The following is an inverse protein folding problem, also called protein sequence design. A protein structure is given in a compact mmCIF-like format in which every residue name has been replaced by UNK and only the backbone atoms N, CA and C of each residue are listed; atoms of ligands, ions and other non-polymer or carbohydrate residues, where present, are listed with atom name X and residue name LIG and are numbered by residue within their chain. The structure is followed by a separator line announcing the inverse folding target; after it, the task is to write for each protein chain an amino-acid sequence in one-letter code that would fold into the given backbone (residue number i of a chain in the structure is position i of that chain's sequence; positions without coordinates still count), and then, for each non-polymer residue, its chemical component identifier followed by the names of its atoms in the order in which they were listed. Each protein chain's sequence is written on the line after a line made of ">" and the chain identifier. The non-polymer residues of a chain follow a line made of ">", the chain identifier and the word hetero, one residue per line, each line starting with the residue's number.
data_IF_418632557822
#
_entry.id   IF_418632557822
#
_cell.length_a   1.000
_cell.length_b   1.000
_cell.length_c   1.000
_cell.angle_alpha   90.00
_cell.angle_beta   90.00
_cell.angle_gamma   90.00
#
_symmetry.space_group_name_H-M   'P 1'
#
loop_
_entity.id
_entity.type
_entity.pdbx_description
1 polymer ?
#
# COMPACT_ATOMS: atom_id res chain seq x y z
N UNK A 1 -14.28 20.13 -14.03
CA UNK A 1 -15.17 20.41 -13.10
C UNK A 1 -15.12 20.08 -11.70
N UNK A 2 -15.42 18.48 -11.32
CA UNK A 2 -15.34 17.56 -9.91
C UNK A 2 -14.02 17.83 -9.55
N UNK A 3 -13.00 17.69 -9.58
CA UNK A 3 -11.44 18.55 -9.57
C UNK A 3 -11.37 20.05 -9.17
N UNK A 4 -11.96 20.74 -9.60
CA UNK A 4 -12.21 22.44 -8.91
C UNK A 4 -12.35 22.53 -7.81
N UNK A 5 -13.90 21.48 -7.70
CA UNK A 5 -14.60 21.63 -6.36
C UNK A 5 -14.07 21.20 -5.17
N UNK A 6 -12.85 19.59 -5.45
CA UNK A 6 -12.63 18.91 -4.35
C UNK A 6 -10.48 19.65 -3.62
N UNK A 7 -10.70 20.91 -4.51
CA UNK A 7 -9.90 21.90 -4.04
C UNK A 7 -10.21 22.47 -2.58
N UNK A 8 -11.74 22.64 -2.90
CA UNK A 8 -12.58 22.82 -1.56
C UNK A 8 -12.62 21.99 -0.37
N UNK A 9 -12.30 21.97 0.81
CA UNK A 9 -12.31 20.87 1.71
C UNK A 9 -13.52 20.26 1.95
N UNK A 10 -14.73 21.75 2.15
CA UNK A 10 -16.36 21.14 2.07
C UNK A 10 -16.42 20.50 1.47
N UNK A 11 -16.55 20.55 -0.31
CA UNK A 11 -16.98 20.17 -1.11
C UNK A 11 -16.35 18.47 -1.32
N UNK A 12 -14.75 18.24 -0.92
CA UNK A 12 -14.25 17.70 -0.64
C UNK A 12 -14.89 16.19 0.07
N UNK A 13 -15.17 17.26 1.51
CA UNK A 13 -16.02 16.13 2.55
C UNK A 13 -16.87 15.50 1.93
N UNK A 14 -18.05 16.39 0.89
CA UNK A 14 -19.19 15.81 0.75
C UNK A 14 -19.16 14.44 0.01
N UNK A 15 -18.20 14.54 -1.13
CA UNK A 15 -18.01 13.49 -1.85
C UNK A 15 -17.51 12.10 -1.32
N UNK A 16 -16.47 12.59 -1.00
CA UNK A 16 -15.89 11.90 0.21
C UNK A 16 -16.88 10.66 0.94
N UNK A 17 -17.48 11.64 1.83
CA UNK A 17 -18.67 10.69 2.68
C UNK A 17 -19.85 10.27 2.48
N UNK A 18 -20.24 10.49 1.27
CA UNK A 18 -21.17 10.30 0.41
C UNK A 18 -20.92 8.26 0.16
N UNK A 19 -22.26 7.90 -0.31
CA UNK A 19 -22.18 6.49 -0.92
C UNK A 19 -21.86 6.59 -2.19
N UNK A 20 -21.38 7.59 -3.18
CA UNK A 20 -21.25 7.86 -4.57
C UNK A 20 -19.91 7.56 -4.36
N UNK A 21 -19.20 8.01 -3.60
CA UNK A 21 -17.59 8.15 -3.85
C UNK A 21 -17.24 6.17 -3.71
N UNK A 22 -18.06 5.41 -3.20
CA UNK A 22 -17.54 4.19 -3.66
C UNK A 22 -17.69 3.51 -5.42
N UNK A 23 -18.45 4.68 -5.97
CA UNK A 23 -18.93 4.47 -7.33
C UNK A 23 -17.06 4.25 -8.11
N UNK A 24 -16.33 5.23 -7.46
CA UNK A 24 -15.28 5.24 -7.85
C UNK A 24 -14.29 3.80 -8.26
N UNK A 25 -14.62 2.67 -6.91
CA UNK A 25 -14.11 1.54 -7.26
C UNK A 25 -14.53 1.01 -8.92
N UNK A 26 -15.50 0.98 -9.01
CA UNK A 26 -16.21 1.05 -10.63
C UNK A 26 -15.59 2.00 -11.81
N UNK A 27 -15.53 3.18 -11.05
CA UNK A 27 -15.20 3.93 -12.40
C UNK A 27 -13.94 4.11 -12.73
N UNK A 28 -12.64 3.58 -12.00
CA UNK A 28 -11.43 3.14 -11.94
C UNK A 28 -11.29 1.73 -12.82
N UNK A 29 -12.30 0.86 -12.89
CA UNK A 29 -11.92 0.19 -14.06
C UNK A 29 -12.99 -0.31 -14.84
N UNK A 30 -12.86 0.80 -15.30
CA UNK A 30 -14.08 1.02 -16.67
C UNK A 30 -12.93 0.74 -17.95
N UNK A 31 -13.25 -0.10 -19.31
CA UNK A 31 -12.30 -0.16 -20.06
C UNK A 31 -12.28 0.70 -21.17
N UNK A 32 -12.75 2.09 -20.62
CA UNK A 32 -12.11 3.54 -21.47
C UNK A 32 -11.09 3.88 -20.75
N UNK A 33 -9.63 3.62 -21.30
CA UNK A 33 -8.43 3.72 -20.46
C UNK A 33 -8.72 5.56 -20.19
N UNK A 34 -8.80 6.40 -21.11
CA UNK A 34 -9.00 7.85 -20.44
C UNK A 34 -9.47 8.19 -19.68
N UNK A 35 -11.04 7.79 -19.69
CA UNK A 35 -11.86 7.89 -18.48
C UNK A 35 -11.77 7.24 -16.84
N UNK A 36 -11.46 5.86 -17.21
CA UNK A 36 -10.41 5.08 -16.22
C UNK A 36 -9.39 6.16 -15.36
N UNK A 37 -8.27 6.16 -16.16
CA UNK A 37 -7.65 7.57 -15.64
C UNK A 37 -7.63 8.53 -15.36
N UNK A 38 -8.62 9.41 -15.64
CA UNK A 38 -9.60 10.57 -15.09
C UNK A 38 -10.22 10.74 -13.88
N UNK A 39 -10.82 9.48 -14.09
CA UNK A 39 -11.44 8.84 -12.63
C UNK A 39 -10.43 8.47 -11.58
N UNK A 40 -9.85 7.81 -11.97
CA UNK A 40 -8.64 7.23 -10.55
C UNK A 40 -7.73 8.75 -10.12
N UNK A 41 -7.42 9.73 -11.40
CA UNK A 41 -6.84 10.86 -10.54
C UNK A 41 -8.09 11.72 -9.77
N UNK A 42 -8.88 11.55 -9.93
CA UNK A 42 -9.71 12.15 -8.91
C UNK A 42 -9.97 11.46 -7.54
N UNK A 43 -10.21 10.19 -7.80
CA UNK A 43 -10.05 9.32 -6.36
C UNK A 43 -8.75 9.56 -6.25
N UNK A 44 -7.47 9.56 -6.35
CA UNK A 44 -6.60 9.77 -5.94
C UNK A 44 -6.13 11.26 -5.32
N UNK A 45 -7.01 12.41 -5.93
CA UNK A 45 -7.34 13.80 -5.26
C UNK A 45 -8.56 14.06 -4.20
N UNK A 46 -9.73 13.14 -3.74
CA UNK A 46 -10.09 13.07 -2.77
C UNK A 46 -8.97 12.06 -1.41
N UNK A 47 -8.10 11.43 -1.82
CA UNK A 47 -7.81 10.54 -0.90
C UNK A 47 -6.28 11.14 -0.21
N UNK A 48 -5.89 12.29 -0.96
CA UNK A 48 -4.43 12.81 -0.63
C UNK A 48 -4.31 14.00 -0.91
N UNK A 49 -5.20 14.79 -0.93
CA UNK A 49 -5.48 16.43 -0.91
C UNK A 49 -5.53 16.99 0.69
N UNK A 50 -6.65 16.96 1.28
CA UNK A 50 -6.98 16.60 2.53
C UNK A 50 -6.68 16.15 3.64
N UNK A 51 -5.49 16.11 4.23
CA UNK A 51 -4.90 14.85 4.55
C UNK A 51 -5.74 14.78 5.93
N UNK A 52 -6.36 15.66 6.65
CA UNK A 52 -6.71 15.12 7.99
C UNK A 52 -8.10 15.13 7.35
N UNK A 53 -8.87 15.34 6.55
CA UNK A 53 -10.30 14.99 5.99
C UNK A 53 -10.42 13.45 5.52
N UNK A 54 -9.11 12.74 4.79
CA UNK A 54 -8.70 11.45 4.32
C UNK A 54 -8.59 10.79 5.72
N UNK A 55 -7.56 11.07 6.53
CA UNK A 55 -7.44 10.42 7.35
C UNK A 55 -8.36 9.62 8.25
N UNK A 56 -9.60 11.03 9.06
CA UNK A 56 -10.06 10.68 9.18
C UNK A 56 -11.12 9.83 8.76
N UNK A 57 -11.51 10.19 7.30
CA UNK A 57 -12.52 9.14 6.24
C UNK A 57 -11.84 7.83 6.37
N UNK A 58 -10.74 7.25 6.35
CA UNK A 58 -9.96 6.11 5.97
C UNK A 58 -9.74 5.41 7.64
N UNK A 59 -10.24 6.24 8.92
CA UNK A 59 -10.23 5.43 9.98
C UNK A 59 -11.33 5.00 10.62
N UNK A 60 -12.78 5.74 9.99
CA UNK A 60 -13.63 5.25 10.37
C UNK A 60 -14.23 4.61 9.38
N UNK A 61 -14.38 4.14 8.08
CA UNK A 61 -14.49 3.39 7.01
C UNK A 61 -13.51 2.40 6.52
N UNK A 62 -12.71 2.22 7.51
CA UNK A 62 -11.32 1.22 7.39
C UNK A 62 -11.58 -0.16 6.60
N UNK A 63 -12.44 -0.67 7.54
CA UNK A 63 -12.87 -2.23 6.53
C UNK A 63 -13.77 -2.33 5.01
N UNK A 64 -14.78 -1.12 4.85
CA UNK A 64 -15.68 -1.24 3.71
C UNK A 64 -14.28 -0.90 2.77
N UNK A 65 -13.67 0.41 2.90
CA UNK A 65 -12.55 1.14 2.10
C UNK A 65 -11.67 -0.01 1.84
N UNK A 66 -10.60 -0.39 2.57
CA UNK A 66 -9.38 -1.40 2.11
C UNK A 66 -10.20 -2.76 1.68
N UNK A 67 -11.48 -3.17 1.80
CA UNK A 67 -12.24 -4.65 1.34
C UNK A 67 -12.31 -4.14 -0.23
N UNK A 68 -12.62 -3.01 -0.60
CA UNK A 68 -12.95 -2.73 -2.02
C UNK A 68 -11.47 -2.19 -2.42
N UNK A 69 -10.83 -2.09 -1.74
CA UNK A 69 -9.13 -0.99 -2.26
C UNK A 69 -8.75 -2.59 -2.85
N UNK A 70 -8.86 -3.93 -1.93
CA UNK A 70 -8.12 -5.12 -2.31
C UNK A 70 -8.01 -5.73 -3.45
N UNK A 71 -9.51 -5.37 -4.16
CA UNK A 71 -9.99 -6.01 -5.48
C UNK A 71 -9.20 -4.90 -6.37
N UNK A 72 -8.87 -3.88 -6.65
CA UNK A 72 -8.24 -3.16 -7.20
C UNK A 72 -6.69 -3.78 -7.21
N UNK A 73 -6.19 -4.02 -6.11
CA UNK A 73 -4.84 -4.61 -6.38
C UNK A 73 -4.48 -5.93 -7.10
N UNK A 74 -5.89 -6.39 -7.71
CA UNK A 74 -6.38 -7.96 -8.10
C UNK A 74 -6.22 -7.63 -9.73
N UNK A 75 -6.90 -6.32 -10.12
CA UNK A 75 -7.48 -6.40 -11.35
C UNK A 75 -6.30 -6.56 -12.67
N UNK A 76 -7.08 -6.91 -13.26
CA UNK A 76 -6.67 -7.40 -15.00
C UNK A 76 -5.94 -6.08 -15.34
N UNK A 77 -6.53 -4.67 -15.62
CA UNK A 77 -6.07 -3.61 -15.66
C UNK A 77 -5.20 -3.32 -14.94
N UNK A 78 -3.44 -3.71 -15.65
CA UNK A 78 -2.32 -3.33 -15.41
C UNK A 78 -2.07 -1.57 -15.07
N UNK A 79 -2.49 -0.88 -15.56
CA UNK A 79 -2.42 0.64 -14.88
C UNK A 79 -2.84 0.76 -13.80
N UNK A 80 -4.74 0.08 -13.92
CA UNK A 80 -5.52 0.59 -12.41
C UNK A 80 -4.68 -0.37 -11.04
N UNK A 81 -4.16 -1.46 -11.71
CA UNK A 81 -3.49 -2.16 -10.38
C UNK A 81 -2.08 -1.55 -10.33
N UNK A 82 -1.41 -0.82 -10.96
CA UNK A 82 0.07 -0.48 -10.60
C UNK A 82 0.21 1.04 -10.17
N UNK A 83 -1.24 1.81 -10.47
CA UNK A 83 -1.36 3.20 -9.68
C UNK A 83 -2.39 2.79 -8.63
N UNK A 84 -3.13 1.65 -8.18
CA UNK A 84 -3.84 1.85 -6.50
C UNK A 84 -2.45 0.73 -5.83
N UNK A 85 -1.60 0.27 -6.43
CA UNK A 85 -0.31 -0.40 -5.55
C UNK A 85 0.27 0.86 -4.90
N UNK A 86 0.58 1.64 -6.06
CA UNK A 86 1.60 3.30 -5.94
C UNK A 86 1.10 4.06 -5.03
N UNK A 87 -0.45 4.21 -5.07
CA UNK A 87 -1.35 5.04 -3.97
C UNK A 87 -1.46 4.65 -2.97
N UNK A 88 -1.46 3.03 -2.61
CA UNK A 88 -1.44 2.44 -1.27
C UNK A 88 -0.33 2.59 -0.66
N UNK A 89 0.88 2.80 -1.38
CA UNK A 89 2.59 3.21 -0.70
C UNK A 89 1.68 4.63 0.13
N UNK A 90 1.43 5.01 -0.85
CA UNK A 90 1.79 6.94 -0.50
C UNK A 90 0.56 7.49 0.41
N UNK A 91 -0.50 6.62 0.89
CA UNK A 91 -1.73 6.56 1.98
C UNK A 91 -0.40 5.64 3.05
N UNK A 92 -0.22 4.83 3.27
CA UNK A 92 0.27 4.28 4.48
C UNK A 92 1.36 4.89 4.83
N UNK A 93 2.19 5.79 3.99
CA UNK A 93 3.39 6.66 4.40
C UNK A 93 3.17 7.81 4.64
N UNK A 94 2.18 8.42 4.28
CA UNK A 94 1.63 9.77 5.07
C UNK A 94 1.45 9.66 6.87
N UNK A 95 2.02 11.15 7.28
CA UNK A 95 1.99 10.45 9.06
C UNK A 95 0.91 10.79 9.19
N UNK A 96 -0.18 11.28 8.76
CA UNK A 96 -1.49 11.26 9.38
C UNK A 96 -2.23 10.63 9.74
N UNK A 97 -1.89 9.26 8.58
CA UNK A 97 -2.33 8.15 8.20
C UNK A 97 -1.84 7.34 9.22
N UNK A 98 -0.77 7.59 10.58
CA UNK A 98 -0.34 6.44 11.24
C UNK A 98 -1.10 5.31 11.98
N UNK A 99 -2.44 5.59 12.17
CA UNK A 99 -3.22 4.48 12.57
C UNK A 99 -3.91 3.34 11.70
N UNK A 100 -3.81 4.28 10.45
CA UNK A 100 -4.29 2.94 9.07
C UNK A 100 -3.50 2.69 9.02
N UNK A 101 -2.21 2.95 8.95
CA UNK A 101 -1.12 2.11 8.23
C UNK A 101 -0.70 1.15 9.28
N UNK A 102 -0.87 1.29 10.97
CA UNK A 102 -0.84 0.31 11.85
C UNK A 102 -1.40 -0.64 11.90
N UNK A 103 -2.69 -0.33 11.31
CA UNK A 103 -3.98 -1.15 10.79
C UNK A 103 -4.01 -2.23 9.79
N UNK A 104 -3.41 -1.73 8.74
CA UNK A 104 -3.22 -2.44 7.77
C UNK A 104 -1.76 -3.78 7.60
N UNK A 105 -1.14 -2.79 8.34
CA UNK A 105 0.52 -3.31 8.13
C UNK A 105 0.07 -4.62 9.61
N UNK A 106 -0.50 -4.95 10.52
CA UNK A 106 -0.60 -6.22 11.04
C UNK A 106 -1.69 -7.30 11.19
N UNK A 107 -2.31 -6.57 9.60
CA UNK A 107 -3.25 -7.96 9.07
C UNK A 107 -1.88 -8.84 7.86
N UNK A 108 -2.26 -10.21 8.54
CA UNK A 108 -1.50 -11.44 7.63
C UNK A 108 -1.16 -11.55 6.22
N UNK A 109 -3.20 -11.29 5.67
CA UNK A 109 -3.62 -11.21 4.21
C UNK A 109 -2.44 -10.25 3.43
N UNK A 110 -2.43 -9.12 4.08
CA UNK A 110 -1.97 -7.70 3.97
C UNK A 110 -0.34 -8.27 3.48
N UNK A 111 0.09 -8.81 3.99
CA UNK A 111 1.69 -9.06 3.92
C UNK A 111 1.95 -10.45 2.59
N UNK A 112 0.65 -11.47 2.72
CA UNK A 112 1.34 -12.33 2.22
C UNK A 112 0.69 -11.86 0.64
N UNK A 113 -0.44 -10.93 0.42
CA UNK A 113 -0.52 -10.30 -0.77
C UNK A 113 0.66 -9.47 -1.67
N UNK A 114 1.69 -8.51 -0.40
CA UNK A 114 2.79 -7.92 -0.88
C UNK A 114 3.85 -8.80 -1.43
N UNK A 115 3.90 -9.81 -0.50
CA UNK A 115 5.12 -10.70 -1.11
C UNK A 115 4.89 -11.30 -1.86
N UNK A 116 3.28 -11.41 -2.55
CA UNK A 116 3.12 -12.16 -3.91
C UNK A 116 3.29 -11.46 -5.07
N UNK A 117 2.78 -10.07 -4.84
CA UNK A 117 3.10 -9.03 -5.44
C UNK A 117 4.74 -8.83 -6.03
N UNK A 118 5.53 -8.59 -4.98
CA UNK A 118 6.84 -8.82 -5.05
C UNK A 118 7.19 -9.81 -6.32
N UNK A 119 6.80 -10.85 -6.81
CA UNK A 119 7.09 -11.88 -7.76
C UNK A 119 6.13 -11.81 -8.72
N UNK A 120 5.07 -10.59 -9.11
CA UNK A 120 4.60 -10.03 -10.35
C UNK A 120 5.17 -10.23 -11.67
N UNK A 121 4.64 -10.65 -12.86
CA UNK A 121 5.30 -10.52 -14.11
C UNK A 121 5.53 -9.22 -14.48
N UNK A 122 5.03 -8.55 -13.61
CA UNK A 122 5.54 -6.86 -14.11
C UNK A 122 6.24 -6.32 -13.27
N UNK A 123 7.74 -5.87 -13.29
CA UNK A 123 8.79 -5.30 -12.44
C UNK A 123 8.13 -3.94 -12.30
N UNK A 124 7.26 -3.27 -12.65
CA UNK A 124 6.82 -2.26 -12.15
C UNK A 124 6.12 -2.45 -11.11
N UNK A 125 5.32 -3.44 -10.92
CA UNK A 125 4.02 -3.82 -9.87
C UNK A 125 4.87 -4.21 -8.84
N UNK A 126 6.08 -5.42 -8.83
CA UNK A 126 6.98 -5.52 -7.70
C UNK A 126 7.29 -4.27 -7.04
N UNK A 127 7.93 -3.33 -7.82
CA UNK A 127 8.71 -2.48 -7.20
C UNK A 127 8.00 -1.38 -6.41
N UNK A 128 6.60 -1.15 -7.04
CA UNK A 128 5.87 -0.97 -6.06
C UNK A 128 5.11 -1.34 -4.93
N UNK A 129 5.02 -3.03 -4.95
CA UNK A 129 5.07 -4.04 -3.69
C UNK A 129 5.99 -3.64 -2.74
N UNK A 130 7.29 -3.43 -3.38
CA UNK A 130 8.82 -3.21 -2.52
C UNK A 130 8.09 -2.27 -1.78
N UNK A 131 7.75 -1.48 -2.07
CA UNK A 131 7.50 0.45 -0.99
C UNK A 131 6.71 0.13 -0.08
N UNK A 132 5.83 -1.12 -0.46
CA UNK A 132 4.49 -1.16 0.74
C UNK A 132 5.22 -2.46 1.85
N UNK A 133 5.44 -3.95 1.02
CA UNK A 133 6.49 -4.35 1.58
C UNK A 133 7.15 -4.04 2.96
N UNK A 134 8.27 -2.95 2.18
CA UNK A 134 9.29 -2.19 2.97
C UNK A 134 8.43 -1.80 4.25
N UNK A 135 7.52 -1.23 4.55
CA UNK A 135 6.97 -0.84 5.91
C UNK A 135 6.34 -2.01 6.68
N UNK A 136 6.25 -3.40 6.43
CA UNK A 136 5.63 -4.28 7.27
C UNK A 136 6.89 -4.73 7.53
N UNK A 137 8.36 -4.62 7.17
CA UNK A 137 9.28 -4.77 7.76
C UNK A 137 10.09 -3.52 8.68
N UNK A 138 10.00 -2.59 8.36
CA UNK A 138 10.28 -1.69 9.02
C UNK A 138 9.70 -1.14 10.58
N UNK A 139 8.58 -2.08 10.54
CA UNK A 139 7.59 -1.66 11.54
C UNK A 139 8.58 -2.48 12.67
N UNK A 140 8.88 -1.79 14.23
CA UNK A 140 9.30 -2.38 15.29
C UNK A 140 8.36 -2.93 16.08
N UNK A 141 7.13 -2.66 15.96
CA UNK A 141 6.13 -3.28 17.01
C UNK A 141 5.43 -4.26 15.86
N UNK A 142 5.94 -5.83 15.26
CA UNK A 142 5.42 -6.46 14.27
C UNK A 142 4.57 -7.48 15.50
N UNK A 143 3.00 -7.53 15.08
CA UNK A 143 2.41 -8.65 15.27
C UNK A 143 2.83 -9.80 15.42
N UNK A 144 2.95 -10.82 16.37
CA UNK A 144 3.20 -12.52 16.28
C UNK A 144 2.62 -13.02 14.92
N UNK A 145 1.32 -12.79 14.25
CA UNK A 145 1.70 -13.54 13.09
C UNK A 145 2.39 -12.61 11.56
N UNK A 146 2.64 -11.75 11.68
CA UNK A 146 3.30 -11.07 11.07
C UNK A 146 4.96 -11.32 11.07
N UNK A 147 5.47 -11.94 12.10
CA UNK A 147 6.64 -12.15 12.75
C UNK A 147 6.94 -13.51 12.03
N UNK A 148 6.06 -14.31 12.40
CA UNK A 148 5.95 -15.17 12.14
C UNK A 148 6.20 -15.88 10.20
N UNK A 149 5.48 -15.04 9.87
CA UNK A 149 5.35 -15.49 7.98
C UNK A 149 6.65 -14.88 7.61
N UNK A 150 7.31 -13.54 8.12
CA UNK A 150 8.99 -13.21 7.97
C UNK A 150 9.65 -14.08 8.43
N UNK A 151 9.91 -14.88 9.29
CA UNK A 151 10.66 -15.53 10.10
C UNK A 151 10.52 -16.78 9.23
N UNK A 152 9.53 -17.64 9.26
CA UNK A 152 8.88 -18.74 8.25
C UNK A 152 9.91 -18.40 6.34
N UNK A 153 9.67 -17.42 6.36
CA UNK A 153 10.58 -17.07 4.70
C UNK A 153 11.71 -16.46 4.75
N UNK A 154 12.73 -16.29 5.84
CA UNK A 154 13.88 -15.36 6.12
C UNK A 154 14.88 -15.43 5.31
N UNK A 155 15.45 -16.95 4.86
CA UNK A 155 16.71 -17.32 4.01
C UNK A 155 15.83 -16.73 2.50
N UNK A 156 14.66 -16.91 1.91
CA UNK A 156 14.41 -17.16 1.10
C UNK A 156 13.55 -15.19 0.54
N UNK A 157 13.44 -14.48 1.61
CA UNK A 157 13.58 -13.12 1.42
C UNK A 157 15.00 -12.95 1.67
N UNK A 158 15.75 -13.04 2.16
CA UNK A 158 16.99 -12.52 2.06
C UNK A 158 17.56 -12.49 0.36
N UNK A 159 17.73 -13.90 -0.01
CA UNK A 159 18.36 -14.67 -0.61
C UNK A 159 17.51 -13.40 -2.39
N UNK A 160 16.24 -13.51 -2.49
CA UNK A 160 14.97 -12.83 -3.15
C UNK A 160 15.65 -11.16 -3.15
N UNK A 161 15.77 -10.88 -2.23
CA UNK A 161 16.03 -9.24 -1.80
C UNK A 161 17.69 -9.10 -2.14
N UNK A 162 18.64 -9.25 -1.95
CA UNK A 162 19.98 -9.52 -2.87
C UNK A 162 19.77 -9.25 -4.09
N UNK A 163 18.99 -9.87 -4.81
CA UNK A 163 18.82 -10.55 -6.23
C UNK A 163 17.83 -9.07 -6.92
N UNK A 164 17.26 -8.73 -6.26
CA UNK A 164 15.79 -8.03 -6.51
C UNK A 164 16.21 -6.78 -7.08
N UNK A 165 15.71 -6.51 -8.46
CA UNK A 165 16.20 -5.78 -9.93
C UNK A 165 17.48 -4.74 -9.40
N UNK A 166 18.25 -5.17 -9.31
CA UNK A 166 20.30 -5.07 -9.54
C UNK A 166 20.42 -4.04 -10.86
N UNK A 167 19.69 -3.85 -11.54
CA UNK A 167 19.84 -3.26 -12.49
C UNK A 167 18.75 -1.94 -12.60
N UNK A 168 18.82 -1.59 -11.24
CA UNK A 168 18.30 -0.47 -11.06
C UNK A 168 19.68 0.71 -10.59
N UNK A 169 20.75 0.98 -10.93
CA UNK A 169 21.78 1.39 -9.67
C UNK A 169 22.17 2.45 -10.02
N UNK A 170 21.49 3.10 -10.61
CA UNK A 170 21.39 5.00 -10.67
C UNK A 170 20.16 4.95 -9.46
N UNK A 171 19.26 4.39 -8.66
CA UNK A 171 18.60 4.93 -7.80
C UNK A 171 18.80 4.28 -6.45
N UNK A 172 20.02 4.71 -5.84
CA UNK A 172 20.71 4.70 -4.71
C UNK A 172 19.79 4.90 -3.75
N UNK A 173 18.87 5.70 -3.46
CA UNK A 173 17.51 5.33 -2.61
C UNK A 173 17.02 3.94 -2.07
N UNK A 174 16.70 3.24 -2.95
CA UNK A 174 16.30 1.80 -3.70
C UNK A 174 17.10 0.61 -3.17
N UNK A 175 18.33 0.92 -3.13
CA UNK A 175 19.75 -0.39 -3.11
C UNK A 175 20.11 0.41 -1.51
N UNK A 176 20.14 1.34 -1.11
CA UNK A 176 20.10 1.71 0.48
C UNK A 176 18.66 0.98 0.88
N UNK A 177 17.63 0.87 0.96
CA UNK A 177 16.08 0.38 1.11
C UNK A 177 16.22 -1.02 1.13
N UNK A 178 16.87 -2.10 0.26
CA UNK A 178 17.02 -3.46 -0.22
C UNK A 178 18.16 -3.67 1.17
N UNK A 179 19.38 -2.84 0.97
CA UNK A 179 20.48 -3.56 2.04
C UNK A 179 19.51 -2.97 3.39
N UNK A 180 19.06 -2.21 3.67
CA UNK A 180 18.66 -2.27 5.03
C UNK A 180 17.39 -3.23 5.42
N UNK A 181 16.64 -3.67 4.31
CA UNK A 181 15.96 -4.62 4.73
C UNK A 181 16.11 -5.83 4.34
N UNK A 182 17.29 -6.10 3.66
CA UNK A 182 18.19 -7.56 4.17
C UNK A 182 18.36 -7.66 5.37
N UNK A 183 18.93 -6.33 5.91
CA UNK A 183 19.59 -5.98 7.44
C UNK A 183 18.83 -6.52 9.01
N UNK A 184 17.28 -6.14 8.42
CA UNK A 184 16.56 -6.24 9.39
C UNK A 184 15.80 -7.66 9.54
N UNK A 185 15.81 -8.18 8.08
CA UNK A 185 15.14 -9.55 8.02
C UNK A 185 15.79 -10.76 8.32
N UNK A 186 17.02 -10.14 8.59
CA UNK A 186 18.53 -11.23 9.38
C UNK A 186 17.85 -11.43 10.62
N UNK A 187 18.43 -10.08 11.12
CA UNK A 187 18.48 -9.38 12.38
C UNK A 187 16.79 -9.77 13.26
N UNK A 188 15.76 -10.37 12.75
CA UNK A 188 14.50 -10.81 12.97
C UNK A 188 14.98 -11.96 14.24
N UNK A 189 14.18 -11.78 15.28
CA UNK A 189 14.13 -12.81 16.31
C UNK A 189 12.97 -13.04 17.11
N UNK A 190 12.27 -14.26 17.65
CA UNK A 190 11.55 -14.37 18.14
C UNK A 190 11.95 -13.58 19.35
N UNK A 191 10.69 -12.70 19.84
CA UNK A 191 10.52 -11.84 21.34
C UNK A 191 11.12 -13.10 22.19
N UNK A 192 11.86 -13.09 23.27
CA UNK A 192 11.62 -14.01 24.24
C UNK A 192 10.61 -14.31 25.00
N UNK A 193 9.93 -15.42 24.76
CA UNK A 193 8.89 -15.85 25.18
C UNK A 193 9.10 -15.21 27.39
N UNK A 194 8.19 -14.10 27.66
CA UNK A 194 7.62 -13.94 29.38
C UNK A 194 6.99 -15.42 29.27
N UNK A 195 8.34 -15.74 30.24
CA UNK A 195 7.02 -17.19 30.92
C UNK A 195 6.34 -16.32 32.28
N UNK A 196 5.10 -16.69 32.02
CA UNK A 196 3.86 -16.59 32.49
C UNK A 196 4.20 -16.85 33.39
#
# INVERSE_FOLDING_TARGET
>A
MLRECIRHEPLAKIILWSEQFYDFFRYVEMSTFDIASDAFATFKDLLTRHKLLSAEFLEQHYDRFFSEYEKLLHSENYVTKRQSLKLLGELLLDRHNFTIMTKYISKPENLKLMMNLLRDKSRNIQFEAFHVFKVFVANPNKTQPILDILLKNQTKLIEFLSKFQNDRTEDEQFNDEKTYLVKQIRDLKRPAQQEA
#
